data_IF_218905388645
#
_entry.id   IF_218905388645
#
_cell.length_a   1.000
_cell.length_b   1.000
_cell.length_c   1.000
_cell.angle_alpha   90.00
_cell.angle_beta   90.00
_cell.angle_gamma   90.00
#
_symmetry.space_group_name_H-M   'P 1'
#
loop_
_entity.id
_entity.type
_entity.pdbx_description
1 polymer ?
#
# COMPACT_ATOMS: atom_id res chain seq x y z
N UNK A 1 2.98 3.18 9.70
CA UNK A 1 2.16 3.67 8.66
C UNK A 1 3.11 3.91 8.00
N UNK A 2 3.06 2.88 6.30
CA UNK A 2 4.21 3.39 4.90
C UNK A 2 3.27 4.21 3.72
N UNK A 3 4.44 4.64 3.11
CA UNK A 3 3.84 5.35 2.08
C UNK A 3 4.82 5.15 1.09
N UNK A 4 5.17 4.21 0.46
CA UNK A 4 6.12 3.43 -0.54
C UNK A 4 5.35 3.13 -2.13
N UNK A 5 6.04 2.84 -3.34
CA UNK A 5 5.71 1.88 -4.09
C UNK A 5 4.87 0.91 -3.94
N UNK A 6 3.66 0.89 -4.60
CA UNK A 6 2.79 -0.62 -3.94
C UNK A 6 3.01 -1.63 -5.18
N UNK A 7 4.46 -1.97 -5.23
CA UNK A 7 4.12 -3.31 -6.02
C UNK A 7 4.79 -4.51 -5.54
N UNK A 8 5.23 -5.50 -5.81
CA UNK A 8 5.25 -6.53 -5.64
C UNK A 8 6.21 -7.00 -4.94
N UNK A 9 7.51 -5.94 -5.06
CA UNK A 9 8.79 -6.07 -3.95
C UNK A 9 8.42 -5.20 -2.89
N UNK A 10 7.17 -4.36 -3.02
CA UNK A 10 7.11 -3.47 -1.62
C UNK A 10 6.36 -4.78 -0.75
N UNK A 11 5.02 -5.44 -1.39
CA UNK A 11 4.71 -6.51 -0.54
C UNK A 11 5.16 -7.06 0.35
N UNK A 12 6.34 -7.83 -0.45
CA UNK A 12 7.51 -8.47 0.16
C UNK A 12 8.07 -8.11 1.42
N UNK A 13 8.18 -6.17 1.06
CA UNK A 13 8.59 -5.90 2.45
C UNK A 13 7.06 -5.71 3.54
N UNK A 14 6.04 -5.57 2.89
CA UNK A 14 5.34 -5.56 3.92
C UNK A 14 4.91 -6.37 5.00
N UNK A 15 5.00 -7.86 4.01
CA UNK A 15 4.77 -9.11 4.91
C UNK A 15 5.81 -9.18 6.02
N UNK A 16 7.38 -9.08 5.24
CA UNK A 16 8.65 -8.96 6.57
C UNK A 16 7.97 -8.13 7.66
N UNK A 17 7.44 -6.94 7.50
CA UNK A 17 7.35 -6.38 8.68
C UNK A 17 6.15 -7.02 9.51
N UNK A 18 5.18 -7.55 9.03
CA UNK A 18 3.73 -8.06 9.90
C UNK A 18 4.49 -9.64 10.28
N UNK A 19 5.38 -9.91 9.71
CA UNK A 19 6.16 -11.27 10.03
C UNK A 19 6.87 -11.17 11.36
N UNK A 20 7.60 -10.18 11.80
CA UNK A 20 8.60 -9.22 12.96
C UNK A 20 7.28 -8.81 13.32
N UNK A 21 5.93 -8.87 13.56
CA UNK A 21 5.29 -8.00 14.63
C UNK A 21 4.28 -6.95 14.51
N UNK A 22 4.71 -6.25 13.24
CA UNK A 22 4.38 -4.90 13.22
C UNK A 22 3.27 -5.09 12.40
N UNK A 23 1.88 -3.84 12.71
CA UNK A 23 0.98 -3.56 12.73
C UNK A 23 0.96 -2.67 11.45
N UNK A 24 1.04 -2.32 10.01
CA UNK A 24 0.81 -1.69 9.12
C UNK A 24 -0.40 -1.42 8.17
N UNK A 25 -0.47 0.11 8.17
CA UNK A 25 -0.69 0.64 6.92
C UNK A 25 -0.56 1.12 5.70
N UNK A 26 -0.66 0.74 4.57
CA UNK A 26 -0.03 1.14 3.68
C UNK A 26 -0.48 2.19 2.09
N UNK A 27 0.31 3.36 1.59
CA UNK A 27 0.04 3.68 0.23
C UNK A 27 0.98 3.76 -0.41
N UNK A 28 0.52 4.00 -2.03
CA UNK A 28 2.03 4.45 -2.48
C UNK A 28 2.04 5.47 -2.69
N UNK A 29 3.47 5.78 -2.89
CA UNK A 29 3.84 7.48 -3.03
C UNK A 29 4.30 7.97 -4.04
N UNK A 30 3.17 7.75 -4.99
CA UNK A 30 2.91 8.03 -6.84
C UNK A 30 1.82 7.44 -7.49
N UNK A 31 1.23 8.40 -7.93
CA UNK A 31 -0.23 7.52 -8.37
C UNK A 31 0.12 6.56 -9.85
N UNK A 32 1.24 6.57 -10.14
CA UNK A 32 1.24 5.44 -11.33
C UNK A 32 2.26 4.59 -11.31
N UNK A 33 2.54 3.99 -9.90
CA UNK A 33 3.74 3.37 -9.33
C UNK A 33 3.12 1.89 -9.09
N UNK A 34 1.52 1.94 -8.45
CA UNK A 34 1.28 0.63 -7.92
C UNK A 34 0.91 -0.42 -9.03
N UNK A 35 1.27 -1.49 -8.85
CA UNK A 35 0.43 -2.93 -9.53
C UNK A 35 -0.43 -3.69 -8.53
N UNK A 36 -1.50 -3.20 -9.24
CA UNK A 36 -2.83 -3.51 -8.64
C UNK A 36 -2.92 -4.69 -8.18
N UNK A 37 -2.77 -5.94 -9.09
CA UNK A 37 -2.44 -7.10 -8.35
C UNK A 37 -1.45 -7.53 -6.77
N UNK A 38 -0.84 -6.83 -6.78
CA UNK A 38 0.49 -6.57 -5.43
C UNK A 38 -0.78 -5.86 -4.49
N UNK A 39 -1.07 -5.06 -4.70
CA UNK A 39 -2.34 -4.01 -3.16
C UNK A 39 -3.14 -5.18 -3.25
N UNK A 40 -4.07 -5.67 -4.63
CA UNK A 40 -5.07 -6.83 -4.24
C UNK A 40 -4.27 -8.09 -3.46
N UNK A 41 -3.45 -8.53 -3.03
CA UNK A 41 -2.67 -9.42 -2.67
C UNK A 41 -2.47 -8.89 -1.11
N UNK A 42 -2.23 -8.02 -0.81
CA UNK A 42 -1.80 -7.48 0.65
C UNK A 42 -3.36 -7.39 0.96
N UNK A 43 -4.29 -6.52 0.62
CA UNK A 43 -5.55 -6.48 0.67
C UNK A 43 -6.67 -7.72 1.20
N UNK A 44 -5.81 -9.36 0.39
CA UNK A 44 -6.20 -10.35 1.25
C UNK A 44 -5.77 -11.22 1.89
N UNK A 45 -4.67 -10.40 2.54
CA UNK A 45 -3.54 -11.03 3.27
C UNK A 45 -4.40 -10.13 5.06
N UNK A 46 -5.46 -9.34 4.39
CA UNK A 46 -6.03 -8.50 5.59
C UNK A 46 -5.36 -7.50 6.49
N UNK A 47 -4.31 -7.12 5.17
CA UNK A 47 -3.76 -5.52 5.71
C UNK A 47 -4.03 -4.15 5.15
N UNK A 48 -4.05 -3.80 5.74
CA UNK A 48 -4.92 -2.06 4.98
C UNK A 48 -3.70 -1.41 4.14
N UNK A 49 -4.15 -1.77 2.86
CA UNK A 49 -3.58 -1.15 1.57
C UNK A 49 -4.42 -0.15 0.64
N UNK A 50 -3.94 1.24 0.69
CA UNK A 50 -5.00 2.51 -0.37
C UNK A 50 -4.35 2.97 -0.81
N UNK A 51 -4.44 2.07 -2.16
CA UNK A 51 -3.43 2.32 -3.65
C UNK A 51 -4.21 1.55 -5.03
N UNK A 52 -4.39 2.18 -5.86
CA UNK A 52 -4.25 1.80 -7.16
C UNK A 52 -3.31 2.47 -8.10
N UNK A 53 -3.51 1.99 -9.40
CA UNK A 53 -2.24 2.63 -10.77
C UNK A 53 -3.93 3.62 -10.98
N UNK A 54 -2.94 4.77 -11.90
CA UNK A 54 -3.78 5.86 -11.78
C UNK A 54 -4.71 6.68 -11.55
N UNK A 55 -4.77 6.43 -9.75
CA UNK A 55 -5.45 7.72 -8.83
C UNK A 55 -5.21 8.36 -9.33
N UNK A 56 -6.35 9.31 -9.02
CA UNK A 56 -6.15 10.93 -9.06
C UNK A 56 -5.30 11.59 -7.69
N UNK A 57 -4.73 12.59 -7.80
CA UNK A 57 -4.50 13.61 -7.11
C UNK A 57 -5.24 13.84 -5.67
N UNK A 58 -6.44 13.71 -5.93
CA UNK A 58 -7.42 13.93 -4.22
C UNK A 58 -7.54 12.57 -4.10
N UNK A 59 -7.49 11.25 -4.62
CA UNK A 59 -7.45 9.85 -4.12
C UNK A 59 -6.30 9.92 -3.53
N UNK A 60 -5.36 9.85 -4.08
CA UNK A 60 -4.05 9.74 -3.33
C UNK A 60 -3.70 10.56 -2.32
N UNK A 61 -4.21 12.25 -2.01
CA UNK A 61 -3.73 12.61 -0.65
C UNK A 61 -5.37 11.87 0.66
N UNK A 62 -6.47 11.49 -0.02
CA UNK A 62 -6.95 10.68 0.69
C UNK A 62 -6.75 9.55 1.27
N UNK A 63 -6.06 8.66 0.74
CA UNK A 63 -5.41 7.76 0.92
C UNK A 63 -4.32 7.91 1.61
N UNK A 64 -3.41 8.66 1.41
CA UNK A 64 -2.44 9.40 2.51
C UNK A 64 -2.84 9.22 4.43
N UNK A 65 -4.22 9.94 4.11
CA UNK A 65 -5.03 10.39 5.28
C UNK A 65 -4.86 8.79 5.79
N UNK A 66 -5.82 7.73 5.26
CA UNK A 66 -5.76 6.73 5.44
C UNK A 66 -5.19 6.16 6.14
N UNK A 67 -3.76 6.05 6.01
CA UNK A 67 -2.58 5.41 6.01
C UNK A 67 -2.29 5.74 7.51
N UNK A 68 -2.59 6.70 8.16
CA UNK A 68 -2.40 7.69 9.23
C UNK A 68 -3.16 7.09 10.65
#
# INVERSE_FOLDING_TARGET
TGSLHMTVQTAVLIETLVALGAEVRWVSCNIYSTQDHAAAAIAAAGIPVFAWKGETLEEYWWCTEQAL
#
